data_IF_632101280756
#
_entry.id   IF_632101280756
#
_cell.length_a   1.000
_cell.length_b   1.000
_cell.length_c   1.000
_cell.angle_alpha   90.00
_cell.angle_beta   90.00
_cell.angle_gamma   90.00
#
_symmetry.space_group_name_H-M   'P 1'
#
loop_
_entity.id
_entity.type
_entity.pdbx_description
1 polymer ?
#
# COMPACT_ATOMS: atom_id res chain seq x y z
N UNK A 1 4.84 -0.93 12.20
CA UNK A 1 4.49 0.20 11.11
C UNK A 1 3.45 0.98 12.00
N UNK A 2 3.80 2.21 11.85
CA UNK A 2 2.86 3.45 13.19
C UNK A 2 1.94 4.26 11.79
N UNK A 3 0.61 4.05 11.72
CA UNK A 3 -0.36 4.87 10.51
C UNK A 3 -0.77 5.49 11.87
N UNK A 4 -0.83 7.45 11.32
CA UNK A 4 -0.79 8.57 12.04
C UNK A 4 -0.47 8.43 13.76
N UNK A 5 0.86 7.88 14.19
CA UNK A 5 1.13 7.58 15.49
C UNK A 5 0.17 6.31 16.16
N UNK A 6 -0.28 5.47 15.39
CA UNK A 6 -0.83 3.95 15.59
C UNK A 6 -0.56 2.86 15.17
N UNK A 7 0.44 2.17 16.21
CA UNK A 7 1.08 1.00 15.57
C UNK A 7 -0.19 -0.24 15.62
N UNK A 8 -0.13 -0.71 13.91
CA UNK A 8 -1.10 -1.95 13.39
C UNK A 8 -0.31 -3.17 14.41
N UNK A 9 -1.82 -3.43 14.92
CA UNK A 9 -1.49 -4.90 15.69
C UNK A 9 -2.00 -6.07 15.54
N UNK A 10 -3.44 -6.08 14.57
CA UNK A 10 -4.25 -7.02 14.07
C UNK A 10 -4.10 -7.11 12.63
N UNK A 11 -3.24 -7.69 11.77
CA UNK A 11 -3.06 -8.01 10.50
C UNK A 11 -3.42 -9.80 10.28
N UNK A 12 -3.36 -10.39 10.92
CA UNK A 12 -4.15 -11.54 11.20
C UNK A 12 -5.38 -12.29 10.70
N UNK A 13 -6.25 -11.04 10.35
CA UNK A 13 -7.47 -11.36 10.32
C UNK A 13 -8.22 -10.13 9.16
N UNK A 14 -7.05 -9.53 8.47
CA UNK A 14 -7.43 -8.83 7.52
C UNK A 14 -7.19 -9.34 5.88
N UNK A 15 -8.26 -9.72 5.15
CA UNK A 15 -7.80 -10.36 4.19
C UNK A 15 -7.34 -8.69 3.01
N UNK A 16 -8.20 -8.37 2.56
CA UNK A 16 -7.35 -6.61 1.85
C UNK A 16 -7.16 -5.74 3.01
N UNK A 17 -6.19 -4.57 2.80
CA UNK A 17 -5.66 -3.51 3.66
C UNK A 17 -5.69 -2.43 2.61
N UNK A 18 -6.41 -0.94 3.07
CA UNK A 18 -6.36 0.19 1.85
C UNK A 18 -5.26 0.92 2.92
N UNK A 19 -4.15 1.74 2.33
CA UNK A 19 -3.22 2.80 1.94
C UNK A 19 -3.99 3.92 2.16
N UNK A 20 -3.72 5.09 3.07
CA UNK A 20 -4.04 6.34 2.12
C UNK A 20 -3.14 7.51 1.96
N UNK A 21 -2.29 7.67 1.46
CA UNK A 21 -1.67 8.98 1.45
C UNK A 21 -1.88 10.20 0.50
N UNK A 22 -0.79 11.40 0.94
CA UNK A 22 -1.20 12.42 0.85
C UNK A 22 -0.47 12.74 -1.14
N UNK A 23 0.56 11.46 -1.25
CA UNK A 23 1.43 11.55 -2.37
C UNK A 23 2.34 10.02 -2.65
N UNK A 24 2.53 10.09 -3.88
CA UNK A 24 3.28 8.76 -4.32
C UNK A 24 4.22 8.50 -3.15
N UNK A 25 5.33 9.29 -3.14
CA UNK A 25 6.09 9.11 -2.35
C UNK A 25 6.58 8.61 -1.03
N UNK A 26 5.43 8.96 -0.36
CA UNK A 26 4.56 8.31 1.31
C UNK A 26 4.06 7.29 0.44
N UNK A 27 3.48 7.27 -0.36
CA UNK A 27 3.05 5.65 -0.44
C UNK A 27 3.71 4.74 -0.54
N UNK A 28 5.34 5.04 -1.34
CA UNK A 28 5.96 3.87 -1.98
C UNK A 28 6.77 3.61 -0.16
N UNK A 29 7.09 4.54 0.55
CA UNK A 29 7.86 4.48 1.90
C UNK A 29 6.46 3.96 2.76
N UNK A 30 5.62 4.10 2.93
CA UNK A 30 4.82 3.58 3.90
C UNK A 30 4.57 1.96 3.41
N UNK A 31 4.42 1.61 1.82
CA UNK A 31 4.53 0.65 1.77
C UNK A 31 5.78 -0.86 2.21
N UNK A 32 6.79 0.08 1.85
CA UNK A 32 8.44 -0.66 1.75
C UNK A 32 8.07 -0.78 3.76
N UNK A 33 7.36 0.17 4.42
CA UNK A 33 7.72 -0.69 5.82
C UNK A 33 6.46 -1.15 6.35
N UNK A 34 5.91 -1.89 5.64
CA UNK A 34 4.61 -2.10 5.54
C UNK A 34 5.14 -4.02 5.17
N UNK A 35 5.68 -3.84 3.90
CA UNK A 35 6.24 -5.12 3.35
C UNK A 35 7.13 -5.88 4.12
N UNK A 36 7.62 -4.60 4.80
CA UNK A 36 9.10 -5.46 5.95
C UNK A 36 8.56 -5.54 7.83
N UNK A 37 7.32 -4.80 7.58
CA UNK A 37 6.48 -5.10 9.17
C UNK A 37 6.07 -6.67 8.93
N UNK A 38 5.44 -6.70 7.79
CA UNK A 38 4.47 -8.14 7.56
C UNK A 38 5.81 -9.44 7.28
N UNK A 39 6.72 -9.23 6.90
CA UNK A 39 7.71 -10.17 6.51
C UNK A 39 8.40 -10.72 8.26
N UNK A 40 8.23 -9.84 9.00
CA UNK A 40 8.77 -9.91 10.59
C UNK A 40 7.61 -10.67 11.26
N UNK A 41 6.71 -10.61 10.95
CA UNK A 41 5.38 -11.79 11.60
C UNK A 41 4.76 -13.17 10.58
N UNK A 42 5.97 -13.18 9.24
CA UNK A 42 5.90 -14.03 8.76
C UNK A 42 4.85 -14.38 7.55
N UNK A 43 3.88 -12.68 7.59
CA UNK A 43 3.06 -12.29 6.41
C UNK A 43 4.21 -11.86 4.92
N UNK A 44 3.24 -12.05 4.33
CA UNK A 44 4.16 -11.76 2.97
C UNK A 44 2.45 -10.90 2.02
N UNK A 45 3.32 -9.61 1.27
CA UNK A 45 2.25 -9.15 0.87
C UNK A 45 1.90 -9.42 -1.08
N UNK A 46 0.67 -9.78 -1.42
CA UNK A 46 0.85 -10.54 -2.93
C UNK A 46 0.97 -9.23 -3.63
N UNK A 47 1.64 -8.98 -4.46
CA UNK A 47 2.42 -7.61 -5.40
C UNK A 47 1.30 -8.28 -6.67
N UNK A 48 0.98 -8.94 -6.85
CA UNK A 48 0.33 -9.33 -7.89
C UNK A 48 -1.35 -8.82 -7.63
N UNK A 49 -1.86 -8.62 -6.60
CA UNK A 49 -3.13 -8.34 -6.13
C UNK A 49 -3.40 -6.77 -5.81
N UNK A 50 -1.97 -5.96 -5.78
CA UNK A 50 -1.78 -4.72 -5.14
C UNK A 50 -2.23 -4.04 -6.75
N UNK A 51 -3.46 -3.09 -5.76
CA UNK A 51 -4.22 -1.80 -7.10
C UNK A 51 -4.10 -0.79 -6.38
N UNK A 52 -3.76 0.31 -6.83
CA UNK A 52 -3.65 1.81 -6.31
C UNK A 52 -4.79 2.67 -6.99
N UNK A 53 -5.20 3.39 -6.34
CA UNK A 53 -6.30 4.71 -6.27
C UNK A 53 -6.22 5.92 -6.40
N UNK A 54 -5.91 6.77 -7.29
CA UNK A 54 -6.00 8.38 -7.09
C UNK A 54 -7.73 9.48 -7.41
N UNK A 55 -7.06 10.45 -6.75
CA UNK A 55 -8.12 11.49 -7.14
C UNK A 55 -7.38 12.09 -8.83
N UNK A 56 -8.80 12.38 -9.36
CA UNK A 56 -9.05 12.81 -10.78
C UNK A 56 -7.71 13.85 -10.35
N UNK A 57 -7.18 14.68 -9.72
CA UNK A 57 -5.95 15.56 -9.35
C UNK A 57 -5.21 15.20 -9.32
N UNK A 58 -4.60 13.84 -9.70
CA UNK A 58 -2.86 13.47 -9.65
C UNK A 58 -2.75 13.67 -11.37
N UNK A 59 -1.44 14.10 -11.54
CA UNK A 59 -1.36 14.12 -13.03
C UNK A 59 -0.87 12.81 -13.19
N UNK A 60 -0.75 11.95 -14.57
CA UNK A 60 -0.94 10.75 -14.96
C UNK A 60 0.13 10.19 -14.61
N UNK A 61 0.26 9.20 -13.67
CA UNK A 61 1.85 8.94 -13.35
C UNK A 61 1.51 7.53 -12.81
N UNK A 62 2.16 6.23 -13.54
CA UNK A 62 2.76 5.17 -12.93
C UNK A 62 3.69 5.36 -11.75
N UNK A 63 3.49 4.88 -10.75
CA UNK A 63 4.32 5.35 -10.11
C UNK A 63 4.84 3.30 -9.66
N UNK A 64 5.91 3.56 -9.38
CA UNK A 64 7.12 2.32 -9.74
C UNK A 64 7.06 1.79 -8.19
N UNK A 65 6.61 0.91 -7.65
CA UNK A 65 6.31 0.52 -5.74
C UNK A 65 7.73 -1.24 -5.84
N UNK A 66 8.57 -1.34 -5.65
CA UNK A 66 9.07 -2.36 -5.38
C UNK A 66 10.02 -2.72 -6.71
N UNK A 67 9.95 -1.93 -7.69
CA UNK A 67 10.61 -2.05 -9.35
C UNK A 67 9.37 -2.86 -10.13
N UNK A 68 8.04 -2.62 -9.72
CA UNK A 68 6.78 -3.28 -10.33
C UNK A 68 5.98 -2.10 -10.93
N UNK A 69 5.45 -2.25 -11.68
CA UNK A 69 4.41 -1.33 -12.01
C UNK A 69 3.02 -1.85 -11.57
N UNK A 70 2.64 -1.47 -10.21
CA UNK A 70 1.17 -1.20 -10.19
C UNK A 70 -0.34 -0.96 -11.07
N UNK A 71 -1.04 -1.49 -11.29
CA UNK A 71 -2.31 -1.53 -12.01
C UNK A 71 -3.10 -0.36 -11.13
N UNK A 72 -3.46 0.66 -11.84
CA UNK A 72 -4.56 1.55 -11.47
C UNK A 72 -5.87 0.58 -11.18
N UNK A 73 -6.95 0.93 -10.33
CA UNK A 73 -8.27 0.93 -9.78
C UNK A 73 -9.05 1.90 -9.81
N UNK A 74 -10.36 1.89 -10.43
CA UNK A 74 -11.25 2.94 -10.33
C UNK A 74 -12.60 3.07 -9.40
N UNK A 75 -12.51 1.61 -8.42
CA UNK A 75 -13.59 1.33 -8.09
C UNK A 75 -13.10 0.59 -7.17
N UNK A 76 -13.53 -0.01 -5.47
CA UNK A 76 -13.72 -0.65 -4.53
C UNK A 76 -15.01 -1.29 -4.24
N UNK A 77 -15.78 -2.51 -4.60
CA UNK A 77 -16.62 -2.81 -4.77
C UNK A 77 -17.03 -3.95 -3.51
#
# INVERSE_FOLDING_TARGET
MRVDGRLLHHLRFADDIVLITPNISQAERMLADFDDACGKIGLQLNLTKKMFMRNEWVLDASFPLSGTTISECFSYI
#
